data_IF_204254317852
#
_entry.id   IF_204254317852
#
_cell.length_a   1.000
_cell.length_b   1.000
_cell.length_c   1.000
_cell.angle_alpha   90.00
_cell.angle_beta   90.00
_cell.angle_gamma   90.00
#
_symmetry.space_group_name_H-M   'P 1'
#
loop_
_entity.id
_entity.type
_entity.pdbx_description
1 polymer ?
#
# COMPACT_ATOMS: atom_id res chain seq x y z
N UNK A 1 22.96 -10.62 -14.04
CA UNK A 1 22.94 -12.57 -14.14
C UNK A 1 24.03 -12.89 -12.99
N UNK A 2 25.76 -12.85 -13.47
CA UNK A 2 26.71 -12.96 -12.83
C UNK A 2 26.87 -13.18 -11.41
N UNK A 3 26.67 -12.11 -10.69
CA UNK A 3 26.12 -12.35 -9.32
C UNK A 3 24.79 -13.11 -8.57
N UNK A 4 23.64 -12.95 -9.31
CA UNK A 4 23.02 -13.90 -8.95
C UNK A 4 23.11 -15.96 -9.15
N UNK A 5 24.17 -16.04 -10.17
CA UNK A 5 24.99 -17.53 -10.28
C UNK A 5 25.86 -17.48 -9.58
N UNK A 6 26.71 -16.50 -9.02
CA UNK A 6 27.82 -16.77 -7.72
C UNK A 6 27.53 -17.99 -7.00
N UNK A 7 28.79 -18.86 -6.71
CA UNK A 7 28.79 -20.27 -5.99
C UNK A 7 28.47 -19.63 -4.74
N UNK A 8 28.32 -18.16 -4.14
CA UNK A 8 28.74 -17.76 -2.84
C UNK A 8 26.42 -17.12 -2.39
N UNK A 9 26.10 -17.30 -3.71
CA UNK A 9 24.58 -17.11 -3.52
C UNK A 9 24.24 -18.60 -3.40
N UNK A 10 23.57 -18.82 -2.25
CA UNK A 10 23.21 -19.83 -1.53
C UNK A 10 21.98 -20.29 -1.65
N UNK A 11 20.96 -19.15 -1.92
CA UNK A 11 19.18 -18.98 -1.64
C UNK A 11 18.64 -17.93 -2.69
N UNK A 12 18.22 -17.50 -3.36
CA UNK A 12 17.08 -16.98 -3.95
C UNK A 12 16.12 -16.96 -4.07
N UNK A 13 15.47 -15.72 -3.30
CA UNK A 13 13.51 -15.82 -3.07
C UNK A 13 13.50 -14.81 -3.93
N UNK A 14 11.84 -14.94 -4.19
CA UNK A 14 11.79 -13.29 -4.74
C UNK A 14 10.02 -13.60 -4.30
N UNK A 15 8.94 -12.67 -4.03
CA UNK A 15 7.89 -12.30 -3.67
C UNK A 15 7.21 -12.22 -4.56
N UNK A 16 6.97 -11.97 -6.20
CA UNK A 16 6.11 -12.25 -6.83
C UNK A 16 7.09 -12.86 -8.67
N UNK A 17 6.40 -13.21 -9.47
CA UNK A 17 7.12 -13.48 -10.77
C UNK A 17 8.12 -14.17 -10.36
N UNK A 18 8.15 -15.62 -9.50
CA UNK A 18 9.29 -16.38 -9.82
C UNK A 18 9.66 -17.47 -11.17
N UNK A 19 8.47 -17.25 -11.88
CA UNK A 19 8.81 -17.96 -12.99
C UNK A 19 9.84 -17.15 -14.13
N UNK A 20 9.46 -15.95 -13.99
CA UNK A 20 10.32 -14.60 -15.12
C UNK A 20 11.70 -15.08 -14.37
N UNK A 21 11.82 -14.72 -12.96
CA UNK A 21 13.47 -14.89 -12.23
C UNK A 21 14.40 -16.22 -12.72
N UNK A 22 13.33 -17.42 -12.50
CA UNK A 22 13.59 -18.79 -13.10
C UNK A 22 14.40 -18.94 -14.45
N UNK A 23 13.29 -18.72 -15.62
CA UNK A 23 13.62 -18.36 -16.97
C UNK A 23 14.32 -17.60 -17.49
N UNK A 24 14.26 -16.32 -17.20
CA UNK A 24 14.97 -15.31 -17.72
C UNK A 24 15.99 -15.04 -17.13
N UNK A 25 16.22 -14.73 -15.76
CA UNK A 25 17.71 -14.51 -15.43
C UNK A 25 18.62 -15.60 -15.20
N UNK A 26 17.70 -16.99 -14.10
CA UNK A 26 18.29 -17.58 -13.79
C UNK A 26 19.12 -18.92 -14.66
N UNK A 27 18.31 -18.79 -15.59
CA UNK A 27 18.46 -19.87 -16.78
C UNK A 27 19.03 -21.51 -16.67
N UNK A 28 18.03 -22.28 -15.43
CA UNK A 28 18.58 -23.21 -14.58
C UNK A 28 20.04 -23.87 -14.33
N UNK A 29 20.87 -22.17 -13.95
CA UNK A 29 21.91 -22.23 -12.91
C UNK A 29 21.61 -22.16 -11.67
N UNK A 30 20.26 -21.91 -10.95
CA UNK A 30 19.53 -21.54 -10.20
C UNK A 30 18.57 -22.13 -9.92
N UNK A 31 17.84 -21.52 -8.65
CA UNK A 31 15.96 -22.09 -8.99
C UNK A 31 16.02 -21.33 -7.49
N UNK A 32 14.79 -19.86 -7.82
CA UNK A 32 14.44 -19.27 -6.86
C UNK A 32 13.35 -19.50 -6.41
N UNK A 33 12.91 -19.21 -5.34
CA UNK A 33 11.60 -19.74 -4.96
C UNK A 33 10.92 -18.55 -4.26
N UNK A 34 9.77 -18.50 -4.19
CA UNK A 34 8.92 -17.62 -3.75
C UNK A 34 8.36 -17.72 -2.44
N UNK A 35 8.66 -16.42 -1.66
CA UNK A 35 8.50 -16.26 -0.55
C UNK A 35 7.14 -14.85 -0.03
N UNK A 36 6.41 -15.03 1.18
CA UNK A 36 5.99 -13.36 1.18
C UNK A 36 6.70 -12.49 1.14
N UNK A 37 6.88 -11.18 1.02
CA UNK A 37 7.20 -10.12 1.40
C UNK A 37 7.24 -9.76 2.63
N UNK A 38 8.36 -9.60 3.23
CA UNK A 38 8.80 -9.31 4.67
C UNK A 38 7.93 -8.75 5.25
N UNK A 39 7.50 -7.65 4.62
CA UNK A 39 6.77 -6.59 5.84
C UNK A 39 5.61 -7.12 6.28
N UNK A 40 4.90 -8.37 5.68
CA UNK A 40 3.89 -9.05 6.67
C UNK A 40 3.89 -9.27 8.03
N UNK A 41 5.27 -9.44 8.24
CA UNK A 41 6.09 -9.15 9.42
C UNK A 41 5.78 -7.99 10.17
N UNK A 42 5.62 -7.06 9.35
CA UNK A 42 5.79 -5.82 10.34
C UNK A 42 5.45 -5.65 11.79
N UNK A 43 4.13 -5.76 11.80
CA UNK A 43 3.30 -5.69 13.16
C UNK A 43 4.19 -5.87 14.40
N UNK A 44 4.75 -7.52 14.31
CA UNK A 44 5.85 -8.60 15.07
C UNK A 44 7.10 -7.58 15.08
N UNK A 45 7.60 -7.42 14.39
CA UNK A 45 9.08 -6.79 14.18
C UNK A 45 9.32 -5.82 14.66
N UNK A 46 8.06 -4.36 14.86
CA UNK A 46 7.87 -3.29 15.28
C UNK A 46 7.47 -3.32 17.07
N UNK A 47 6.74 -4.84 16.97
CA UNK A 47 6.00 -4.85 18.49
C UNK A 47 4.73 -4.01 18.11
N UNK A 48 4.40 -3.71 17.87
CA UNK A 48 2.74 -3.13 17.25
C UNK A 48 1.84 -3.79 16.74
N UNK A 49 0.62 -3.78 18.14
CA UNK A 49 -0.82 -4.55 18.23
C UNK A 49 -1.61 -3.42 17.23
N UNK A 50 -2.83 -3.71 16.82
CA UNK A 50 -4.44 -3.06 16.32
C UNK A 50 -4.96 -2.46 17.51
N UNK A 51 -5.06 -1.73 17.64
CA UNK A 51 -6.10 -0.65 18.41
C UNK A 51 -7.19 0.36 17.44
N UNK A 52 -7.83 -0.26 16.90
CA UNK A 52 -8.55 0.48 15.86
C UNK A 52 -9.65 1.36 17.03
N UNK A 53 -9.56 2.63 16.34
CA UNK A 53 -10.87 3.52 16.44
C UNK A 53 -11.83 3.42 15.15
N UNK A 54 -13.44 3.89 15.33
CA UNK A 54 -14.11 3.83 14.44
C UNK A 54 -13.76 4.65 13.43
N UNK A 55 -12.50 4.86 12.94
CA UNK A 55 -12.20 5.51 11.73
C UNK A 55 -11.54 4.56 10.62
N UNK A 56 -11.71 5.42 9.24
CA UNK A 56 -11.41 4.44 8.01
C UNK A 56 -10.54 5.61 7.15
N UNK A 57 -9.14 4.76 6.92
CA UNK A 57 -8.04 5.15 6.67
C UNK A 57 -7.83 5.07 4.95
N UNK A 58 -7.65 6.26 4.43
CA UNK A 58 -7.93 6.83 3.03
C UNK A 58 -6.57 6.90 2.73
N UNK A 59 -6.21 6.31 2.11
CA UNK A 59 -4.33 6.01 1.48
C UNK A 59 -3.96 7.32 0.66
N UNK A 60 -3.37 7.90 0.69
CA UNK A 60 -2.52 8.87 -0.11
C UNK A 60 -2.00 8.13 -1.38
N UNK A 61 -2.35 8.42 -2.93
CA UNK A 61 -0.89 8.42 -3.61
C UNK A 61 -1.35 9.89 -4.51
N UNK A 62 0.14 10.21 -4.83
CA UNK A 62 0.13 11.41 -5.61
C UNK A 62 0.40 10.99 -7.36
N UNK A 63 -0.21 12.01 -7.84
CA UNK A 63 -0.66 12.34 -9.34
C UNK A 63 0.49 10.95 -10.34
N UNK A 64 1.69 12.40 -10.27
CA UNK A 64 2.68 11.18 -11.00
C UNK A 64 2.93 10.10 -10.33
N UNK A 65 2.03 8.90 -10.17
CA UNK A 65 2.62 7.64 -9.46
C UNK A 65 2.11 6.86 -10.39
N UNK A 66 0.94 7.48 -11.02
CA UNK A 66 0.25 6.28 -12.07
C UNK A 66 1.20 6.88 -13.53
N UNK A 67 1.37 7.91 -13.44
CA UNK A 67 2.67 8.09 -14.99
C UNK A 67 3.38 7.08 -15.57
N UNK A 68 4.03 6.77 -14.42
CA UNK A 68 5.24 5.39 -14.06
C UNK A 68 4.70 3.75 -14.76
N UNK A 69 3.00 4.32 -15.18
CA UNK A 69 2.87 2.71 -15.48
C UNK A 69 2.09 2.84 -16.81
N UNK A 70 1.89 4.15 -17.48
CA UNK A 70 1.24 4.42 -18.61
C UNK A 70 -0.38 4.42 -18.74
N UNK A 71 -0.32 4.74 -17.20
CA UNK A 71 -1.85 4.83 -17.10
C UNK A 71 -2.12 6.03 -16.09
N UNK A 72 -1.82 7.59 -16.74
CA UNK A 72 -1.60 8.49 -16.29
C UNK A 72 -3.49 8.88 -15.85
N UNK A 73 -3.52 8.97 -14.74
CA UNK A 73 -4.72 9.84 -14.17
C UNK A 73 -4.59 11.32 -13.90
N UNK A 74 -5.32 12.06 -15.11
CA UNK A 74 -5.76 13.45 -14.72
C UNK A 74 -5.90 13.97 -13.21
N UNK A 75 -5.25 14.92 -12.55
CA UNK A 75 -5.54 15.56 -11.09
C UNK A 75 -6.93 15.30 -10.93
N UNK A 76 -7.86 16.28 -11.94
CA UNK A 76 -9.47 16.49 -11.74
C UNK A 76 -10.18 15.04 -11.39
N UNK A 77 -9.31 14.16 -11.84
CA UNK A 77 -10.17 12.95 -11.97
C UNK A 77 -9.74 12.28 -10.66
N UNK A 78 -8.25 12.03 -10.44
CA UNK A 78 -7.97 12.01 -9.01
C UNK A 78 -8.70 12.56 -7.40
N UNK A 79 -8.71 13.70 -7.74
CA UNK A 79 -9.84 14.72 -6.97
C UNK A 79 -10.74 14.19 -6.67
N UNK A 80 -11.84 14.18 -7.97
CA UNK A 80 -13.29 13.52 -7.94
C UNK A 80 -13.33 12.19 -7.29
N UNK A 81 -11.94 11.08 -7.56
CA UNK A 81 -12.21 10.12 -7.13
C UNK A 81 -12.51 9.72 -5.77
N UNK A 82 -11.54 10.44 -4.92
CA UNK A 82 -11.25 10.72 -2.99
C UNK A 82 -12.64 11.48 -2.74
N UNK A 83 -13.02 12.45 -3.64
CA UNK A 83 -14.30 12.84 -3.41
C UNK A 83 -15.58 11.93 -3.00
N UNK A 84 -15.73 11.05 -4.23
CA UNK A 84 -16.89 10.06 -4.36
C UNK A 84 -16.46 9.39 -3.18
N UNK A 85 -15.11 8.83 -3.22
CA UNK A 85 -14.53 7.64 -1.52
C UNK A 85 -15.30 8.33 -0.40
N UNK A 86 -14.82 9.56 -0.08
CA UNK A 86 -15.14 10.48 0.80
C UNK A 86 -17.17 10.43 1.00
N UNK A 87 -17.09 10.97 0.43
CA UNK A 87 -18.46 10.85 0.44
C UNK A 87 -19.74 9.60 0.46
N UNK A 88 -19.32 8.62 0.07
CA UNK A 88 -19.33 7.28 0.49
C UNK A 88 -19.47 6.73 1.93
N UNK A 89 -18.08 7.00 2.43
CA UNK A 89 -17.70 7.35 3.64
C UNK A 89 -18.95 7.74 4.87
N UNK A 90 -18.79 9.00 4.10
CA UNK A 90 -19.97 10.28 4.91
C UNK A 90 -21.38 9.69 4.96
N UNK A 91 -22.16 9.02 3.82
CA UNK A 91 -23.05 8.86 3.48
C UNK A 91 -23.55 7.60 4.55
N UNK A 92 -22.41 6.95 4.85
CA UNK A 92 -22.72 5.61 5.61
C UNK A 92 -22.35 5.79 7.03
N UNK A 93 -21.93 6.83 7.32
CA UNK A 93 -21.78 7.38 8.81
C UNK A 93 -20.07 7.03 9.19
N UNK A 94 -19.32 6.98 8.36
CA UNK A 94 -18.35 6.66 9.17
C UNK A 94 -16.97 7.81 9.00
N UNK A 95 -16.28 7.65 10.42
CA UNK A 95 -14.87 8.85 10.23
C UNK A 95 -14.21 8.58 9.20
N UNK A 96 -13.47 9.36 8.63
CA UNK A 96 -12.36 8.99 7.79
C UNK A 96 -11.10 10.07 7.82
N UNK A 97 -9.73 9.63 7.96
CA UNK A 97 -8.93 10.51 7.75
C UNK A 97 -7.63 9.95 6.71
N UNK A 98 -6.94 11.02 6.00
CA UNK A 98 -6.20 10.40 5.38
C UNK A 98 -4.77 10.55 5.50
N UNK A 99 -3.73 9.37 4.86
CA UNK A 99 -2.97 9.18 5.27
C UNK A 99 -1.61 8.52 4.44
N UNK A 100 -0.67 9.38 4.33
CA UNK A 100 0.66 9.09 3.38
C UNK A 100 1.66 7.95 3.84
N UNK A 101 2.38 7.58 2.99
CA UNK A 101 3.62 6.55 3.17
C UNK A 101 4.42 6.89 3.54
N UNK A 102 4.84 8.46 4.31
CA UNK A 102 5.53 9.00 4.34
C UNK A 102 6.40 9.54 2.78
N UNK A 103 6.39 9.49 1.93
CA UNK A 103 6.76 10.31 0.99
C UNK A 103 6.20 11.87 0.70
N UNK A 104 7.33 13.05 0.94
CA UNK A 104 6.23 14.68 1.06
C UNK A 104 5.51 14.90 -0.22
N UNK A 105 5.72 14.39 -1.43
CA UNK A 105 4.85 14.41 -2.69
C UNK A 105 3.33 14.15 -2.13
N UNK A 106 3.46 13.37 -1.70
CA UNK A 106 1.93 12.39 -0.88
C UNK A 106 1.04 13.35 0.38
N UNK A 107 2.29 13.94 1.23
CA UNK A 107 1.95 14.88 2.14
C UNK A 107 1.25 16.24 1.22
N UNK A 108 1.80 16.62 0.43
CA UNK A 108 1.78 18.03 -0.46
C UNK A 108 0.08 17.63 -1.05
N UNK A 109 0.28 16.52 -1.80
CA UNK A 109 -1.52 16.13 -2.10
C UNK A 109 -2.31 16.34 -1.29
N UNK A 110 -2.08 15.32 -0.19
CA UNK A 110 -2.99 15.35 0.86
C UNK A 110 -3.35 16.66 1.26
N UNK A 111 -2.86 17.71 1.45
CA UNK A 111 -2.91 19.45 2.09
C UNK A 111 -4.17 19.71 1.05
N UNK A 112 -3.23 19.56 -0.08
CA UNK A 112 -4.45 20.14 -1.72
C UNK A 112 -5.53 19.39 -1.38
N UNK A 113 -5.89 18.04 -1.66
CA UNK A 113 -7.10 17.14 -1.35
C UNK A 113 -7.81 17.89 -0.55
N UNK A 114 -7.89 17.93 0.60
CA UNK A 114 -8.75 18.58 2.06
C UNK A 114 -8.80 20.00 1.55
N UNK A 115 -8.18 21.13 1.15
CA UNK A 115 -8.68 21.97 0.49
C UNK A 115 -9.80 21.94 -0.26
N UNK A 116 -9.49 20.82 -1.30
CA UNK A 116 -10.73 20.50 -2.46
C UNK A 116 -11.94 20.10 -1.95
N UNK A 117 -11.54 19.22 -1.13
CA UNK A 117 -12.64 18.41 -0.20
C UNK A 117 -13.73 19.53 0.50
N UNK A 118 -12.98 20.76 1.26
CA UNK A 118 -13.37 21.34 1.98
C UNK A 118 -13.35 20.86 3.72
N UNK A 119 -12.71 20.36 3.78
CA UNK A 119 -12.68 19.17 4.99
C UNK A 119 -11.59 20.06 6.15
N UNK A 120 -11.73 19.76 6.95
CA UNK A 120 -10.76 20.40 8.41
C UNK A 120 -9.38 19.75 8.40
N UNK A 121 -8.12 20.40 8.56
CA UNK A 121 -6.83 19.94 8.47
C UNK A 121 -6.90 18.94 9.27
N UNK A 122 -7.75 18.97 10.41
CA UNK A 122 -6.83 17.56 11.23
C UNK A 122 -7.68 16.07 10.83
N UNK A 123 -8.00 15.89 9.65
CA UNK A 123 -8.64 14.77 8.78
C UNK A 123 -7.31 14.58 8.09
N UNK A 124 -5.98 15.09 7.53
CA UNK A 124 -4.60 14.48 7.48
C UNK A 124 -3.81 14.14 8.73
N UNK A 125 -3.17 13.02 8.45
CA UNK A 125 -2.51 12.29 10.04
C UNK A 125 -1.22 12.85 8.99
N UNK A 126 -0.61 13.08 10.20
CA UNK A 126 0.82 13.59 10.02
C UNK A 126 1.95 12.70 8.90
N UNK A 127 2.52 13.09 8.26
CA UNK A 127 3.88 12.30 7.25
C UNK A 127 4.08 11.26 8.29
N UNK A 128 4.49 10.28 8.15
CA UNK A 128 5.47 9.47 8.82
C UNK A 128 6.46 9.26 8.41
N UNK A 129 8.02 9.77 9.10
CA UNK A 129 9.50 10.03 8.49
C UNK A 129 9.91 8.34 8.70
N UNK A 130 8.86 7.29 9.53
CA UNK A 130 9.49 5.82 10.03
C UNK A 130 8.60 5.10 9.66
N UNK A 131 8.91 3.93 9.17
CA UNK A 131 8.05 2.56 9.20
C UNK A 131 7.52 2.59 10.46
N UNK A 132 7.81 2.61 11.44
CA UNK A 132 6.91 2.39 12.74
C UNK A 132 6.33 3.35 13.26
N UNK A 133 5.96 4.47 12.75
CA UNK A 133 4.90 5.48 11.96
C UNK A 133 3.86 5.03 11.74
N UNK A 134 4.36 5.05 10.37
CA UNK A 134 3.10 3.99 9.69
C UNK A 134 2.37 3.43 10.03
N UNK A 135 2.80 2.35 10.47
CA UNK A 135 2.45 1.37 11.18
C UNK A 135 1.61 0.91 12.29
N UNK A 136 2.00 2.64 13.09
CA UNK A 136 1.49 2.61 14.25
C UNK A 136 0.10 3.45 13.86
N UNK A 137 0.07 4.37 12.87
CA UNK A 137 -0.63 4.96 12.03
C UNK A 137 -2.36 4.03 11.69
N UNK A 138 -1.83 2.91 10.62
CA UNK A 138 -2.77 2.54 10.36
C UNK A 138 -3.38 1.04 11.44
N UNK A 139 -2.61 1.13 12.38
CA UNK A 139 -2.66 0.42 13.64
C UNK A 139 -4.24 0.41 14.17
N UNK A 140 -4.35 2.09 14.06
CA UNK A 140 -5.41 3.05 14.83
C UNK A 140 -6.68 2.98 14.19
N UNK A 141 -6.57 2.46 12.57
CA UNK A 141 -7.69 2.61 11.78
C UNK A 141 -8.92 1.37 11.98
N UNK A 142 -10.12 1.14 11.91
CA UNK A 142 -11.04 -0.08 11.79
C UNK A 142 -10.81 -0.82 10.57
N UNK A 143 -10.35 0.27 9.37
CA UNK A 143 -9.78 -0.46 8.35
C UNK A 143 -9.55 0.77 7.49
N UNK A 144 -8.38 0.32 6.05
CA UNK A 144 -8.16 1.23 5.44
C UNK A 144 -8.88 0.87 3.72
N UNK A 145 -8.81 2.24 3.35
CA UNK A 145 -8.33 2.32 1.95
C UNK A 145 -7.71 2.59 1.16
N UNK A 146 -6.79 2.27 -0.17
CA UNK A 146 -6.00 2.36 -0.44
C UNK A 146 -5.43 2.23 -1.63
N UNK A 147 -3.84 2.49 -2.45
CA UNK A 147 -3.26 2.78 -3.65
C UNK A 147 -1.96 2.20 -3.74
N UNK A 148 -1.31 2.02 -2.62
CA UNK A 148 -0.89 1.70 -1.33
C UNK A 148 -0.04 0.22 -1.26
N UNK A 149 0.58 -0.58 -1.98
CA UNK A 149 0.93 -1.62 -1.85
C UNK A 149 1.37 -2.08 -0.32
N UNK A 150 2.53 -1.40 -0.34
CA UNK A 150 2.67 -1.33 1.20
C UNK A 150 1.89 -1.03 2.29
N UNK A 151 1.12 -0.12 2.32
CA UNK A 151 0.03 -0.17 3.08
C UNK A 151 -0.99 -0.74 3.49
N UNK A 152 -1.29 -1.50 2.57
CA UNK A 152 -2.01 -2.65 2.17
C UNK A 152 -1.73 -4.18 2.84
N UNK A 153 -0.28 -4.41 2.82
CA UNK A 153 0.91 -5.40 3.83
C UNK A 153 0.73 -4.70 5.17
N UNK A 154 0.93 -3.60 5.31
CA UNK A 154 1.00 -3.30 6.68
C UNK A 154 -0.32 -3.69 7.47
N UNK A 155 -1.36 -3.19 6.61
CA UNK A 155 -2.86 -3.82 7.47
C UNK A 155 -2.74 -4.99 7.42
N UNK A 156 -2.44 -5.91 6.76
CA UNK A 156 -2.20 -7.47 6.85
C UNK A 156 -1.77 -7.96 8.00
N UNK A 157 -0.20 -7.42 7.99
CA UNK A 157 -0.11 -7.87 9.34
C UNK A 157 -0.42 -7.66 10.63
N UNK A 158 -1.58 -6.37 10.42
CA UNK A 158 -1.86 -6.30 12.16
C UNK A 158 -3.22 -6.66 11.99
N UNK A 159 -3.61 -7.24 10.95
CA UNK A 159 -5.36 -8.06 11.04
C UNK A 159 -6.15 -6.92 10.63
N UNK A 160 -6.24 -5.64 10.20
CA UNK A 160 -6.68 -4.61 9.59
C UNK A 160 -7.33 -4.70 8.34
N UNK A 161 -8.82 -4.65 8.60
CA UNK A 161 -9.10 -5.08 6.94
C UNK A 161 -8.84 -3.71 6.09
N UNK A 162 -8.81 -4.56 4.63
CA UNK A 162 -7.99 -3.47 4.02
C UNK A 162 -9.05 -3.83 2.20
N UNK A 163 -8.58 -2.57 1.49
CA UNK A 163 -9.40 -2.16 0.46
C UNK A 163 -8.79 -1.49 -0.68
N UNK A 164 -7.92 -2.38 -1.31
CA UNK A 164 -6.73 -1.66 -2.20
C UNK A 164 -7.03 -1.38 -3.72
N UNK A 165 -7.13 -0.14 -4.19
CA UNK A 165 -7.12 -0.22 -5.47
C UNK A 165 -6.43 -0.50 -6.66
N UNK A 166 -6.36 -1.91 -7.59
CA UNK A 166 -5.37 -1.91 -8.11
C UNK A 166 -5.02 -1.72 -9.80
N UNK A 167 -3.88 -0.98 -9.47
CA UNK A 167 -3.20 -0.16 -10.72
C UNK A 167 -1.98 -0.72 -11.30
N UNK A 168 -1.52 -2.04 -10.84
CA UNK A 168 -0.77 -2.55 -11.13
C UNK A 168 -0.60 -4.58 -10.65
N UNK A 169 0.12 -5.05 -11.48
CA UNK A 169 0.34 -6.53 -10.82
C UNK A 169 1.08 -7.14 -10.25
N UNK A 170 1.83 -6.00 -9.02
CA UNK A 170 2.24 -6.04 -7.64
C UNK A 170 0.98 -6.06 -6.59
N UNK A 171 -0.14 -5.34 -7.04
CA UNK A 171 -1.59 -5.69 -6.05
C UNK A 171 -2.28 -6.41 -5.85
N UNK A 172 -2.08 -7.08 -7.49
CA UNK A 172 -3.00 -8.30 -8.11
C UNK A 172 -2.68 -9.62 -7.51
N UNK A 173 -0.98 -9.38 -7.45
CA UNK A 173 -0.17 -10.99 -6.92
C UNK A 173 -0.40 -10.98 -5.82
N UNK A 174 -0.18 -10.08 -4.93
CA UNK A 174 -0.11 -9.96 -3.55
C UNK A 174 -1.62 -10.21 -2.28
N UNK A 175 -2.58 -9.57 -3.15
CA UNK A 175 -4.15 -10.13 -3.10
C UNK A 175 -4.63 -11.77 -3.59
N UNK A 176 -3.75 -11.97 -4.72
CA UNK A 176 -3.91 -13.37 -4.34
C UNK A 176 -3.17 -14.61 -3.92
N UNK A 177 -2.00 -13.90 -3.21
CA UNK A 177 -1.18 -14.70 -2.40
C UNK A 177 -2.05 -14.78 -1.00
N UNK A 178 -2.60 -13.73 -0.79
CA UNK A 178 -3.09 -13.62 0.99
C UNK A 178 -4.95 -13.94 0.45
N UNK A 179 -5.32 -14.88 -0.15
CA UNK A 179 -6.35 -15.18 -0.58
C UNK A 179 -7.43 -13.91 -1.06
N UNK A 180 -7.59 -13.35 -1.12
CA UNK A 180 -8.65 -12.04 -1.54
C UNK A 180 -8.46 -11.20 -2.44
N UNK A 181 -8.38 -11.91 -3.68
CA UNK A 181 -8.14 -11.22 -4.74
C UNK A 181 -9.29 -10.40 -5.25
N UNK A 182 -10.32 -10.70 -4.32
CA UNK A 182 -11.73 -9.78 -4.66
C UNK A 182 -11.55 -8.68 -4.06
N UNK A 183 -10.70 -8.10 -3.14
CA UNK A 183 -10.19 -6.67 -2.68
C UNK A 183 -9.52 -5.84 -3.35
N UNK A 184 -8.83 -6.23 -4.27
CA UNK A 184 -8.08 -5.33 -5.53
C UNK A 184 -9.45 -4.44 -6.32
#
# INVERSE_FOLDING_TARGET
RRALTSPNVRLITVRDHVDLMNERYLKGAKIARIVADSAVWAAEAFGISASPRPVIGVGLVREDAFQSYDRPIPYANLIDMYRDVVAELEARGYEWQLFGNGFENDQEFGEKLIGALGASPARLVPRPTECSELIKTIAGFQGIITFRLHSCIAAYSLGIPAVVFSWNDKVDDFMQIIGFPDRA
#
